data_IF_177747239978
#
_entry.id   IF_177747239978
#
_cell.length_a   1.000
_cell.length_b   1.000
_cell.length_c   1.000
_cell.angle_alpha   90.00
_cell.angle_beta   90.00
_cell.angle_gamma   90.00
#
_symmetry.space_group_name_H-M   'P 1'
#
loop_
_entity.id
_entity.type
_entity.pdbx_description
1 polymer ?
#
# COMPACT_ATOMS: atom_id res chain seq x y z
N UNK A 1 19.19 -34.09 27.05
CA UNK A 1 19.28 -33.41 26.22
C UNK A 1 19.36 -32.59 25.39
N UNK A 2 19.80 -32.49 24.52
CA UNK A 2 20.65 -32.28 22.85
C UNK A 2 19.40 -32.56 22.06
N UNK A 3 18.65 -33.89 22.41
CA UNK A 3 17.55 -34.28 21.42
C UNK A 3 16.29 -33.41 21.34
N UNK A 4 15.58 -33.29 22.63
CA UNK A 4 14.22 -32.57 22.83
C UNK A 4 14.38 -31.24 22.05
N UNK A 5 15.54 -30.45 22.06
CA UNK A 5 15.41 -29.47 21.76
C UNK A 5 15.88 -28.84 20.40
N UNK A 6 16.34 -30.35 19.79
CA UNK A 6 16.40 -30.00 18.26
C UNK A 6 14.53 -30.51 17.43
N UNK A 7 13.95 -30.99 18.03
CA UNK A 7 12.70 -31.56 17.37
C UNK A 7 12.11 -30.59 17.69
N UNK A 8 12.22 -29.81 18.83
CA UNK A 8 10.93 -28.59 19.24
C UNK A 8 11.39 -27.33 18.24
N UNK A 9 12.77 -27.47 17.33
CA UNK A 9 12.88 -26.69 16.66
C UNK A 9 12.45 -26.72 15.25
N UNK A 10 12.72 -28.28 14.92
CA UNK A 10 12.25 -28.48 14.38
C UNK A 10 10.81 -28.28 13.47
N UNK A 11 9.98 -28.38 14.45
CA UNK A 11 8.75 -28.37 14.53
C UNK A 11 8.15 -26.84 14.41
N UNK A 12 8.86 -25.59 14.81
CA UNK A 12 8.44 -24.34 14.90
C UNK A 12 8.69 -24.00 13.69
N UNK A 13 10.20 -24.29 13.24
CA UNK A 13 10.41 -24.36 11.69
C UNK A 13 9.38 -25.01 10.57
N UNK A 14 8.74 -26.16 10.65
CA UNK A 14 7.63 -26.53 9.71
C UNK A 14 6.31 -25.98 9.95
N UNK A 15 5.77 -25.29 11.14
CA UNK A 15 4.28 -24.65 11.98
C UNK A 15 4.85 -22.82 11.07
N UNK A 16 6.51 -22.06 11.09
CA UNK A 16 6.39 -21.33 10.40
C UNK A 16 6.52 -21.32 8.93
N UNK A 17 7.08 -21.97 8.77
CA UNK A 17 6.95 -22.34 6.86
C UNK A 17 5.36 -22.54 6.74
N UNK A 18 4.36 -23.70 7.23
CA UNK A 18 2.81 -23.47 6.94
C UNK A 18 2.32 -22.09 6.77
N UNK A 19 2.39 -21.55 8.04
CA UNK A 19 1.91 -20.06 7.87
C UNK A 19 2.63 -19.40 6.67
N UNK A 20 3.48 -19.06 6.60
CA UNK A 20 4.25 -18.67 5.28
C UNK A 20 3.44 -18.60 4.27
N UNK A 21 3.28 -20.14 4.21
CA UNK A 21 2.40 -20.91 2.59
C UNK A 21 0.88 -20.06 2.23
N UNK A 22 0.39 -20.44 3.43
CA UNK A 22 -0.93 -20.17 3.72
C UNK A 22 -0.70 -18.28 3.37
N UNK A 23 -0.14 -17.67 4.35
CA UNK A 23 -0.01 -16.14 3.45
C UNK A 23 0.72 -15.57 2.22
N UNK A 24 0.73 -16.37 1.61
CA UNK A 24 1.49 -16.55 0.72
C UNK A 24 0.92 -16.40 -0.32
N UNK A 25 -0.60 -17.46 -0.41
CA UNK A 25 -1.63 -18.31 -1.52
C UNK A 25 -2.47 -17.32 -0.84
N UNK A 26 -2.87 -16.64 0.69
CA UNK A 26 -3.76 -15.60 0.46
C UNK A 26 -3.79 -14.20 0.27
N UNK A 27 -2.31 -13.37 -0.19
CA UNK A 27 -1.56 -12.88 -0.88
C UNK A 27 -1.96 -13.30 -2.32
N UNK A 28 -1.53 -14.12 -2.83
CA UNK A 28 -1.28 -13.99 -4.48
C UNK A 28 -3.43 -14.50 -4.79
N UNK A 29 -4.20 -14.71 -4.14
CA UNK A 29 -5.49 -14.73 -4.44
C UNK A 29 -6.10 -13.53 -3.63
N UNK A 30 -5.95 -12.54 -3.08
CA UNK A 30 -6.48 -11.61 -2.49
C UNK A 30 -6.06 -10.31 -3.92
N UNK A 31 -4.65 -10.73 -4.85
CA UNK A 31 -4.20 -9.64 -5.54
C UNK A 31 -4.85 -9.92 -7.01
N UNK A 32 -5.65 -11.38 -7.20
CA UNK A 32 -6.19 -11.67 -8.63
C UNK A 32 -7.53 -11.35 -8.24
N UNK A 33 -8.34 -11.88 -7.92
CA UNK A 33 -9.73 -11.73 -7.48
C UNK A 33 -10.16 -10.81 -6.53
N UNK A 34 -9.10 -10.53 -5.33
CA UNK A 34 -9.84 -9.53 -4.04
C UNK A 34 -10.47 -10.30 -2.73
N UNK A 35 -9.87 -9.76 -1.65
CA UNK A 35 -9.99 -10.12 -0.19
C UNK A 35 -11.47 -10.31 -0.17
N UNK A 36 -12.63 -10.18 -0.31
CA UNK A 36 -14.14 -10.24 -0.53
C UNK A 36 -14.69 -11.96 -1.21
N UNK A 37 -13.56 -11.67 -2.17
CA UNK A 37 -13.39 -13.28 -3.35
C UNK A 37 -12.89 -14.90 -2.90
N UNK A 38 -12.11 -14.05 -1.98
CA UNK A 38 -11.19 -14.88 -1.50
C UNK A 38 -11.81 -16.26 -0.31
N UNK A 39 -11.29 -17.10 -0.35
CA UNK A 39 -12.51 -18.60 0.55
C UNK A 39 -10.90 -18.58 0.83
N UNK A 40 -11.33 -19.43 2.51
CA UNK A 40 -10.54 -20.36 3.08
C UNK A 40 -10.25 -21.86 2.56
N UNK A 41 -11.33 -21.80 1.73
CA UNK A 41 -11.12 -23.21 1.07
C UNK A 41 -9.51 -23.25 -0.04
N UNK A 42 -10.05 -22.08 -0.95
CA UNK A 42 -9.27 -21.57 -2.64
C UNK A 42 -7.84 -21.42 -1.63
N UNK A 43 -8.17 -20.74 -0.18
CA UNK A 43 -6.52 -20.21 0.12
C UNK A 43 -5.76 -21.45 1.18
N UNK A 44 -6.31 -22.78 1.58
CA UNK A 44 -6.19 -24.25 1.42
C UNK A 44 -5.53 -24.56 0.75
N UNK A 45 -6.14 -25.07 -0.44
CA UNK A 45 -5.80 -25.59 -1.93
C UNK A 45 -4.55 -24.80 -2.77
N UNK A 46 -4.59 -23.33 -2.60
CA UNK A 46 -3.22 -23.39 -2.85
C UNK A 46 -1.96 -23.20 -2.04
N UNK A 47 -2.27 -23.41 -1.01
CA UNK A 47 -0.94 -23.00 0.32
C UNK A 47 -0.92 -24.98 0.47
N UNK A 48 -1.86 -25.72 -0.11
CA UNK A 48 -1.06 -27.37 0.03
C UNK A 48 -1.05 -27.49 1.39
N UNK A 49 -2.42 -27.02 1.93
CA UNK A 49 -3.12 -27.61 3.32
C UNK A 49 -4.46 -27.67 3.87
N UNK A 50 -4.48 -28.59 4.77
CA UNK A 50 -6.46 -28.48 5.21
C UNK A 50 -6.98 -27.35 5.49
N UNK A 51 -8.24 -26.60 5.50
CA UNK A 51 -9.18 -25.62 6.04
C UNK A 51 -7.98 -25.80 7.45
N UNK A 52 -8.77 -26.88 7.95
CA UNK A 52 -8.59 -26.90 10.09
C UNK A 52 -6.96 -26.13 10.22
N UNK A 53 -5.74 -26.64 9.44
CA UNK A 53 -4.54 -26.03 8.91
C UNK A 53 -4.82 -24.34 9.26
N UNK A 54 -5.53 -23.73 8.35
CA UNK A 54 -5.65 -22.75 8.25
C UNK A 54 -5.78 -21.87 9.10
N UNK A 55 -7.48 -22.55 10.22
CA UNK A 55 -8.19 -22.16 10.97
C UNK A 55 -6.81 -21.94 12.14
N UNK A 56 -6.35 -22.93 12.89
CA UNK A 56 -4.96 -23.04 13.66
C UNK A 56 -4.54 -21.85 13.22
N UNK A 57 -3.70 -21.87 12.41
CA UNK A 57 -2.72 -20.28 12.22
C UNK A 57 -3.47 -19.27 12.12
N UNK A 58 -4.64 -18.82 12.07
CA UNK A 58 -5.43 -17.50 11.38
C UNK A 58 -6.85 -18.21 12.37
N UNK A 59 -7.00 -18.02 13.30
CA UNK A 59 -8.39 -18.21 13.61
C UNK A 59 -9.64 -17.06 13.90
N UNK A 60 -9.37 -16.18 12.80
CA UNK A 60 -10.07 -15.02 12.40
C UNK A 60 -9.03 -14.29 11.26
N UNK A 61 -10.24 -13.63 10.73
CA UNK A 61 -10.11 -12.63 9.24
C UNK A 61 -8.91 -11.64 9.42
N UNK A 62 -9.39 -11.21 10.75
CA UNK A 62 -8.42 -10.25 11.02
C UNK A 62 -6.92 -10.66 11.40
N UNK A 63 -6.28 -11.46 12.31
CA UNK A 63 -5.32 -12.31 11.37
C UNK A 63 -4.18 -12.59 10.76
N UNK A 64 -5.62 -13.07 9.72
CA UNK A 64 -4.96 -13.11 8.40
C UNK A 64 -4.68 -11.82 7.65
N UNK A 65 -5.71 -11.26 7.28
CA UNK A 65 -5.38 -10.05 6.89
C UNK A 65 -4.03 -9.08 7.58
N UNK A 66 -3.91 -9.27 8.79
CA UNK A 66 -2.62 -8.12 9.20
C UNK A 66 -1.49 -9.10 8.75
N UNK A 67 -1.82 -10.09 8.55
CA UNK A 67 -0.23 -11.18 8.16
C UNK A 67 0.15 -10.50 6.69
N UNK A 68 -1.09 -11.08 5.35
CA UNK A 68 -1.54 -10.95 4.32
C UNK A 68 -0.40 -9.45 4.33
N UNK A 69 -1.14 -7.65 4.81
CA UNK A 69 -0.92 -6.93 4.42
C UNK A 69 0.63 -6.33 5.20
N UNK A 70 0.99 -7.12 5.85
CA UNK A 70 2.47 -7.16 6.30
C UNK A 70 3.36 -8.06 5.25
N UNK A 71 3.20 -8.75 5.17
CA UNK A 71 3.78 -9.73 3.99
C UNK A 71 4.03 -8.66 2.84
N UNK A 72 2.77 -8.46 2.36
CA UNK A 72 2.62 -7.66 0.74
C UNK A 72 2.94 -5.93 0.83
N UNK A 73 3.80 -5.91 2.31
CA UNK A 73 4.72 -4.46 2.42
C UNK A 73 6.52 -5.17 2.12
N UNK A 74 6.25 -6.32 2.69
CA UNK A 74 7.74 -6.81 2.54
C UNK A 74 8.41 -6.90 1.10
N UNK A 75 7.38 -7.83 0.19
CA UNK A 75 7.17 -8.23 -1.31
C UNK A 75 7.18 -7.12 -2.13
N UNK A 76 6.27 -6.06 -1.89
CA UNK A 76 6.14 -5.08 -2.27
C UNK A 76 6.47 -3.60 -1.91
N UNK A 77 7.96 -3.51 -1.61
CA UNK A 77 7.75 -2.05 -0.81
C UNK A 77 7.19 -0.70 -1.39
N UNK A 78 6.39 -0.20 -0.68
CA UNK A 78 6.42 1.44 -0.96
C UNK A 78 8.05 2.18 -1.21
N UNK A 79 7.94 3.33 -1.80
CA UNK A 79 8.97 4.41 -1.92
C UNK A 79 9.04 5.12 -0.80
N UNK A 80 10.51 4.73 -0.67
CA UNK A 80 10.71 5.52 1.04
C UNK A 80 10.65 7.16 0.89
N UNK A 81 9.28 8.20 1.54
CA UNK A 81 9.72 9.29 1.67
C UNK A 81 10.79 9.84 2.17
N UNK A 82 11.67 9.39 3.30
CA UNK A 82 12.85 10.24 3.74
C UNK A 82 13.83 10.78 2.40
N UNK A 83 14.35 9.52 1.64
CA UNK A 83 14.86 9.79 0.43
C UNK A 83 14.19 11.27 0.00
N UNK A 84 13.22 11.91 0.21
CA UNK A 84 12.85 12.89 -1.06
C UNK A 84 12.93 14.17 0.05
N UNK A 85 13.15 14.30 1.33
CA UNK A 85 13.62 15.14 2.25
C UNK A 85 14.35 15.91 1.62
N UNK A 86 15.52 15.41 0.72
CA UNK A 86 16.83 15.84 0.56
C UNK A 86 16.74 17.06 -0.85
N UNK A 87 15.33 17.09 -1.42
CA UNK A 87 15.31 17.79 -2.44
C UNK A 87 14.41 18.95 -1.41
N UNK A 88 14.76 20.58 -1.42
CA UNK A 88 14.43 21.70 -0.98
C UNK A 88 13.02 22.12 -1.83
N UNK A 89 13.59 21.91 -3.14
CA UNK A 89 12.31 23.07 -4.01
C UNK A 89 11.32 21.89 -3.89
N UNK A 90 10.16 22.13 -3.55
CA UNK A 90 8.75 21.79 -3.40
C UNK A 90 8.21 20.98 -4.66
N UNK A 91 8.28 22.20 -5.61
CA UNK A 91 7.67 20.93 -7.07
C UNK A 91 8.57 19.84 -7.83
N UNK A 92 10.10 19.95 -7.41
CA UNK A 92 11.01 19.12 -7.39
C UNK A 92 11.33 17.67 -6.36
N UNK A 93 10.42 17.67 -5.41
CA UNK A 93 10.11 17.08 -4.41
C UNK A 93 9.14 16.54 -4.67
N UNK A 94 7.92 17.07 -5.17
CA UNK A 94 6.94 16.30 -5.64
C UNK A 94 7.07 15.52 -6.83
N UNK A 95 7.88 16.19 -7.69
CA UNK A 95 7.92 15.17 -9.23
C UNK A 95 8.52 14.09 -8.60
N UNK A 96 9.66 13.90 -7.76
CA UNK A 96 10.18 12.64 -7.90
C UNK A 96 9.38 11.75 -6.91
N UNK A 97 8.39 12.30 -6.32
CA UNK A 97 7.71 11.67 -5.25
C UNK A 97 6.73 10.85 -6.01
N UNK A 98 6.27 11.44 -6.91
CA UNK A 98 5.35 10.81 -8.14
C UNK A 98 5.80 9.73 -9.07
N UNK A 99 7.00 10.51 -9.39
CA UNK A 99 7.51 9.61 -10.70
C UNK A 99 8.25 8.36 -10.10
N UNK A 100 8.65 8.31 -8.02
CA UNK A 100 8.72 6.96 -7.39
C UNK A 100 7.11 5.97 -7.26
N UNK A 101 5.87 6.71 -7.00
CA UNK A 101 4.45 6.44 -6.36
C UNK A 101 3.56 6.14 -7.55
N UNK A 102 3.92 6.46 -8.91
CA UNK A 102 3.10 6.16 -9.77
C UNK A 102 3.24 4.95 -10.54
N UNK A 103 4.69 4.22 -10.97
CA UNK A 103 4.87 3.37 -11.45
C UNK A 103 5.22 2.47 -10.47
N UNK A 104 5.13 2.85 -9.36
CA UNK A 104 3.98 1.69 -7.81
C UNK A 104 2.69 1.13 -7.90
N UNK A 105 2.04 2.30 -8.47
CA UNK A 105 0.85 2.12 -8.59
C UNK A 105 0.63 1.82 -9.85
N UNK A 106 0.73 1.51 -10.82
CA UNK A 106 0.82 0.90 -11.69
C UNK A 106 1.46 -0.63 -12.11
N UNK A 107 2.51 -0.96 -11.40
CA UNK A 107 2.93 -2.32 -11.32
C UNK A 107 2.06 -3.02 -10.25
N UNK A 108 1.01 -2.54 -9.68
CA UNK A 108 0.47 -3.14 -8.48
C UNK A 108 -1.22 -2.68 -8.59
N UNK A 109 -1.35 -2.30 -9.84
CA UNK A 109 -2.59 -1.59 -9.96
C UNK A 109 -3.84 -2.57 -9.81
N UNK A 110 -3.55 -3.44 -10.23
CA UNK A 110 -5.20 -4.96 -10.13
C UNK A 110 -5.07 -5.10 -8.64
N UNK A 111 -4.06 -5.73 -7.73
CA UNK A 111 -3.85 -5.55 -6.03
C UNK A 111 -4.36 -4.43 -5.46
N UNK A 112 -3.85 -2.94 -5.88
CA UNK A 112 -4.29 -2.10 -5.26
C UNK A 112 -6.12 -1.67 -5.45
N UNK A 113 -6.37 -2.06 -6.69
CA UNK A 113 -7.94 -1.79 -7.04
C UNK A 113 -8.43 -3.04 -6.24
N UNK A 114 -8.53 -4.04 -6.34
CA UNK A 114 -9.16 -5.24 -5.30
C UNK A 114 -9.00 -4.66 -3.43
N UNK A 115 -8.13 -4.38 -3.35
CA UNK A 115 -8.18 -4.34 -1.89
C UNK A 115 -9.16 -3.12 -1.22
N UNK A 116 -8.87 -1.85 -1.81
CA UNK A 116 -9.64 -0.90 -2.11
C UNK A 116 -10.89 -0.62 -2.19
N UNK A 117 -11.45 -0.98 -3.10
CA UNK A 117 -12.63 -2.15 -3.36
C UNK A 117 -13.35 -2.64 -2.47
N UNK A 118 -12.56 -3.82 -1.83
CA UNK A 118 -13.30 -4.84 -0.98
C UNK A 118 -13.26 -3.93 0.71
N UNK A 119 -12.56 -3.28 0.71
CA UNK A 119 -12.17 -2.78 1.83
C UNK A 119 -13.40 -1.96 2.05
N UNK A 120 -13.76 -0.66 1.76
CA UNK A 120 -15.22 -0.44 1.35
C UNK A 120 -16.94 -1.02 1.85
N UNK A 121 -16.50 -2.36 1.34
CA UNK A 121 -17.34 -3.18 2.32
C UNK A 121 -17.34 -4.25 3.26
N UNK A 122 -15.96 -4.10 3.63
CA UNK A 122 -15.07 -5.03 4.73
C UNK A 122 -14.96 -4.55 5.61
N UNK A 123 -15.65 -4.15 6.91
CA UNK A 123 -15.35 -3.22 8.01
C UNK A 123 -13.28 -3.86 8.61
N UNK A 124 -13.15 -5.22 8.46
CA UNK A 124 -12.29 -6.00 9.55
C UNK A 124 -11.25 -5.30 8.51
N UNK A 125 -11.42 -5.61 7.02
CA UNK A 125 -10.25 -4.87 6.00
C UNK A 125 -9.84 -3.78 5.82
N UNK A 126 -10.80 -2.71 6.36
CA UNK A 126 -10.94 -1.72 6.29
C UNK A 126 -9.75 -1.27 7.63
N UNK A 127 -10.37 -1.84 8.74
CA UNK A 127 -9.84 -1.62 9.95
C UNK A 127 -7.77 -1.93 9.99
N UNK A 128 -7.22 -3.07 9.37
CA UNK A 128 -6.53 -3.69 8.90
C UNK A 128 -5.49 -2.36 8.14
N UNK A 129 -6.49 -1.99 7.07
CA UNK A 129 -5.58 -0.75 6.57
C UNK A 129 -5.71 0.40 6.77
N UNK A 130 -6.55 0.91 7.93
CA UNK A 130 -6.20 2.17 8.61
C UNK A 130 -5.07 1.96 9.57
N UNK A 131 -4.54 1.13 10.04
CA UNK A 131 -3.59 0.85 10.84
C UNK A 131 -1.95 0.46 10.07
N UNK A 132 -2.57 -0.14 8.86
CA UNK A 132 -1.27 -0.16 8.20
C UNK A 132 -0.77 0.50 7.38
N UNK A 133 -1.71 0.94 6.19
CA UNK A 133 -1.67 1.77 4.67
C UNK A 133 -1.63 2.65 4.99
N UNK A 134 -2.77 3.37 5.71
CA UNK A 134 -3.07 4.69 6.45
C UNK A 134 -2.23 5.90 6.55
N UNK A 135 -1.04 4.86 7.75
CA UNK A 135 0.39 5.72 8.55
C UNK A 135 1.09 5.82 7.55
N UNK A 136 1.64 5.25 6.76
CA UNK A 136 2.40 5.25 5.44
C UNK A 136 1.74 6.01 4.60
N UNK A 137 0.98 6.44 3.69
CA UNK A 137 0.28 7.15 3.20
C UNK A 137 0.32 8.40 3.61
N UNK A 138 -0.14 8.93 4.90
CA UNK A 138 -0.13 9.82 5.56
C UNK A 138 1.56 10.57 6.09
N UNK A 139 2.25 9.81 6.18
CA UNK A 139 3.78 10.11 6.36
C UNK A 139 4.37 10.45 4.78
N UNK A 140 4.11 10.18 3.64
CA UNK A 140 4.46 10.42 2.24
C UNK A 140 3.98 11.81 1.80
N UNK A 141 2.45 11.97 2.14
CA UNK A 141 2.11 13.31 2.41
C UNK A 141 2.82 14.26 3.14
N UNK A 142 2.82 14.18 4.63
CA UNK A 142 3.43 15.06 5.17
C UNK A 142 4.96 15.43 5.02
N UNK A 143 6.05 14.45 4.70
CA UNK A 143 7.30 14.92 4.09
C UNK A 143 7.16 15.42 2.59
N UNK A 144 6.16 15.77 1.63
CA UNK A 144 5.48 16.50 0.54
C UNK A 144 5.47 17.78 1.06
N UNK A 145 4.37 17.69 1.93
CA UNK A 145 3.68 19.23 2.00
C UNK A 145 5.05 19.78 3.19
N UNK A 146 5.92 19.40 4.00
CA UNK A 146 7.20 19.92 4.62
C UNK A 146 7.74 20.74 3.43
N UNK A 147 8.08 20.54 2.41
CA UNK A 147 8.74 21.28 1.45
C UNK A 147 7.79 22.58 1.05
N UNK A 148 6.42 22.93 1.87
CA UNK A 148 5.92 24.02 1.61
C UNK A 148 6.55 24.88 2.66
N UNK A 149 6.57 24.70 4.16
CA UNK A 149 6.87 25.34 4.86
C UNK A 149 7.81 26.13 5.03
N UNK A 150 8.45 26.43 4.87
CA UNK A 150 9.59 27.34 4.18
C UNK A 150 9.14 28.93 4.04
N UNK A 151 7.65 28.78 3.28
CA UNK A 151 7.16 30.05 2.74
C UNK A 151 6.21 30.50 3.83
N UNK A 152 5.36 29.51 5.01
CA UNK A 152 4.39 29.80 6.31
C UNK A 152 4.14 27.96 6.19
N UNK A 153 2.75 28.42 6.61
CA UNK A 153 2.19 26.87 7.05
C UNK A 153 1.27 26.40 5.58
N UNK A 154 1.19 25.34 5.18
CA UNK A 154 0.63 25.27 3.72
C UNK A 154 -0.81 24.73 4.04
N UNK A 155 -1.22 25.98 2.81
CA UNK A 155 -2.72 26.55 2.70
C UNK A 155 -3.71 24.73 2.88
N UNK A 156 -5.20 25.08 3.60
CA UNK A 156 -5.91 23.64 3.46
C UNK A 156 -6.22 23.36 1.93
N UNK A 157 -5.92 23.97 0.88
CA UNK A 157 -6.22 24.56 -0.85
C UNK A 157 -5.14 23.30 -0.85
N UNK A 158 -3.82 23.44 -0.60
CA UNK A 158 -2.34 23.23 -1.45
C UNK A 158 -2.44 21.57 -0.60
N UNK A 159 -2.74 21.48 0.71
CA UNK A 159 -2.85 20.37 1.82
C UNK A 159 -3.79 19.30 0.78
N UNK A 160 -5.16 19.57 0.57
CA UNK A 160 -5.71 18.74 -0.27
C UNK A 160 -5.48 18.42 -1.89
N UNK A 161 -5.01 19.44 -1.81
CA UNK A 161 -4.58 19.05 -3.63
C UNK A 161 -3.46 17.92 -4.19
N UNK A 162 -1.79 18.09 -2.63
CA UNK A 162 -1.54 17.26 -2.35
C UNK A 162 -2.05 16.08 -2.38
N UNK A 163 -2.73 15.81 -1.24
CA UNK A 163 -3.47 14.63 -1.02
C UNK A 163 -4.27 14.00 -2.16
N UNK A 164 -4.80 15.18 -3.00
CA UNK A 164 -5.50 14.08 -4.34
C UNK A 164 -4.65 13.55 -5.50
N UNK A 165 -3.45 14.57 -5.38
CA UNK A 165 -2.35 13.80 -6.43
C UNK A 165 -1.84 12.54 -6.34
N UNK A 166 -1.61 12.26 -4.57
CA UNK A 166 -0.58 11.23 -4.18
C UNK A 166 -1.62 9.97 -3.95
N UNK A 167 -3.14 10.34 -4.66
CA UNK A 167 -4.02 9.28 -4.19
C UNK A 167 -3.55 8.67 -5.82
N UNK A 168 -4.07 6.97 -5.14
CA UNK A 168 -4.26 5.87 -6.20
C UNK A 168 -5.14 5.94 -7.27
N UNK A 169 -6.64 6.51 -6.99
CA UNK A 169 -7.52 6.82 -7.50
C UNK A 169 -7.63 7.67 -8.91
N UNK A 170 -6.81 8.61 -8.25
CA UNK A 170 -6.24 10.00 -9.49
C UNK A 170 -5.27 9.64 -10.22
N UNK A 171 -4.10 8.71 -9.84
CA UNK A 171 -3.07 8.01 -10.67
C UNK A 171 -4.29 6.91 -11.82
N UNK A 172 -5.05 6.51 -10.93
CA UNK A 172 -5.74 5.65 -11.88
C UNK A 172 -6.59 6.07 -13.21
N UNK A 173 -7.11 7.33 -12.48
CA UNK A 173 -8.31 7.68 -13.56
C UNK A 173 -7.09 8.66 -15.11
N UNK A 174 -6.22 8.97 -14.11
CA UNK A 174 -5.02 10.04 -15.29
C UNK A 174 -4.54 8.70 -16.09
N UNK A 175 -3.90 7.41 -15.48
CA UNK A 175 -3.00 6.70 -16.31
C UNK A 175 -3.80 5.33 -17.04
N UNK A 176 -4.98 5.00 -16.55
CA UNK A 176 -6.05 4.14 -17.37
C UNK A 176 -6.99 4.11 -17.86
N UNK A 177 -7.60 5.25 -17.38
CA UNK A 177 -8.92 5.60 -18.08
C UNK A 177 -9.05 7.12 -19.11
N UNK A 178 -7.85 7.51 -19.17
CA UNK A 178 -7.68 8.85 -19.45
C UNK A 178 -6.03 8.63 -20.50
N UNK A 179 -5.89 7.37 -19.85
CA UNK A 179 -4.49 6.84 -20.99
C UNK A 179 -3.16 7.35 -20.81
N UNK A 180 -2.98 8.02 -20.10
CA UNK A 180 -1.55 9.02 -19.55
C UNK A 180 -0.64 8.36 -19.61
N UNK A 181 0.66 8.26 -20.03
CA UNK A 181 1.62 7.48 -19.33
C UNK A 181 1.96 8.22 -18.55
N UNK A 182 3.04 7.39 -17.64
CA UNK A 182 3.71 8.07 -16.31
C UNK A 182 4.59 9.59 -16.16
N UNK A 183 4.92 10.07 -17.19
CA UNK A 183 5.57 11.12 -17.64
C UNK A 183 4.51 12.30 -17.46
N UNK A 184 3.67 12.19 -18.16
CA UNK A 184 2.47 12.78 -18.57
C UNK A 184 1.27 12.95 -17.38
N UNK A 185 1.36 11.88 -16.57
CA UNK A 185 0.34 12.20 -15.62
C UNK A 185 1.07 12.61 -14.30
N UNK A 186 2.41 12.59 -14.59
CA UNK A 186 3.07 13.35 -13.09
C UNK A 186 3.24 14.86 -13.58
N UNK A 187 3.83 15.08 -14.98
CA UNK A 187 3.66 16.50 -15.15
C UNK A 187 2.63 16.97 -15.07
N UNK A 188 1.35 16.33 -15.05
CA UNK A 188 -0.02 17.16 -14.88
C UNK A 188 -0.44 17.37 -13.64
N UNK A 189 -0.07 16.27 -12.42
CA UNK A 189 -0.11 16.63 -11.21
C UNK A 189 0.87 17.86 -10.42
N UNK A 190 1.79 17.75 -10.84
CA UNK A 190 3.20 18.62 -10.65
C UNK A 190 1.87 19.96 -10.98
N UNK A 191 1.78 20.23 -12.29
CA UNK A 191 1.37 21.23 -13.08
C UNK A 191 0.10 22.04 -12.12
N UNK A 192 -1.40 20.91 -11.49
CA UNK A 192 -2.32 21.52 -10.41
C UNK A 192 -1.82 21.82 -9.39
N UNK A 193 -0.66 21.29 -8.90
CA UNK A 193 -0.04 21.77 -7.49
C UNK A 193 0.09 23.10 -7.60
N UNK A 194 1.22 23.35 -8.54
CA UNK A 194 2.08 24.55 -9.12
C UNK A 194 1.13 26.03 -9.29
N UNK A 195 0.06 25.56 -9.35
CA UNK A 195 -1.23 26.60 -10.02
C UNK A 195 -1.76 26.87 -8.58
N UNK A 196 -1.91 25.65 -7.58
CA UNK A 196 -2.39 26.51 -6.40
C UNK A 196 -1.54 26.65 -5.93
N UNK A 197 -0.22 26.47 -5.23
CA UNK A 197 0.67 26.84 -4.41
C UNK A 197 1.32 28.51 -4.92
N UNK A 198 0.88 29.05 -6.29
CA UNK A 198 1.26 30.63 -6.46
C UNK A 198 0.80 31.33 -5.58
N UNK A 199 1.43 32.24 -4.67
CA UNK A 199 0.77 33.54 -4.14
C UNK A 199 -0.36 33.91 -5.36
N UNK A 200 -1.07 34.55 -4.77
CA UNK A 200 -2.37 35.73 -5.34
C UNK A 200 -1.64 36.33 -5.62
N UNK A 201 -1.09 37.05 -6.85
CA UNK A 201 -0.84 38.60 -7.35
C UNK A 201 -2.23 39.20 -6.59
N UNK A 202 -2.35 39.99 -5.43
CA UNK A 202 -3.19 41.25 -5.00
C UNK A 202 -3.68 42.26 -6.40
#
# INVERSE_FOLDING_TARGET
MKRGKYQLKRRAEGEAETRRRIVEAAVALHSEVGPARTTISAIAELAGVRRPTVYRHFPDERSLFKACSGHGLIIHPLPDPEAWRQLIDPLSRLRVALGELYPYYRRHARRLSNILRDSEAMPVLQEVNAGVFVPRMQRMHQVVAEAWAADGEPSGKLLATLGLVLNFYTWRFLALQAGMNDDQTVELAVGMVACISRPRRG
#
